data_IF_713584912204
#
_entry.id   IF_713584912204
#
_cell.length_a   1.000
_cell.length_b   1.000
_cell.length_c   1.000
_cell.angle_alpha   90.00
_cell.angle_beta   90.00
_cell.angle_gamma   90.00
#
_symmetry.space_group_name_H-M   'P 1'
#
loop_
_entity.id
_entity.type
_entity.pdbx_description
1 polymer ?
#
# COMPACT_ATOMS: atom_id res chain seq x y z
N UNK A 1 -6.94 -21.27 4.76
CA UNK A 1 -8.39 -20.55 4.96
C UNK A 1 -8.78 -19.28 4.76
N UNK A 2 -7.36 -18.30 4.34
CA UNK A 2 -7.86 -16.94 4.56
C UNK A 2 -6.79 -16.04 3.63
N UNK A 3 -5.83 -16.61 3.28
CA UNK A 3 -4.71 -15.98 2.20
C UNK A 3 -5.40 -16.00 1.04
N UNK A 4 -5.80 -17.50 0.81
CA UNK A 4 -7.13 -17.62 -0.30
C UNK A 4 -7.97 -16.68 -0.70
N UNK A 5 -8.81 -16.11 0.39
CA UNK A 5 -9.60 -15.17 -0.09
C UNK A 5 -9.31 -13.72 -0.38
N UNK A 6 -7.77 -13.54 0.10
CA UNK A 6 -7.15 -12.28 -0.49
C UNK A 6 -6.72 -12.46 -2.08
N UNK A 7 -6.27 -13.77 -2.36
CA UNK A 7 -5.31 -13.99 -3.27
C UNK A 7 -6.77 -14.30 -4.45
N UNK A 8 -7.95 -14.54 -4.00
CA UNK A 8 -9.14 -15.09 -5.35
C UNK A 8 -9.59 -13.56 -5.42
N UNK A 9 -9.51 -12.79 -4.38
CA UNK A 9 -9.92 -11.32 -4.95
C UNK A 9 -9.15 -10.07 -5.40
N UNK A 10 -7.78 -10.69 -5.76
CA UNK A 10 -7.04 -10.07 -6.82
C UNK A 10 -6.91 -11.09 -7.92
N UNK A 11 -7.03 -12.18 -8.12
CA UNK A 11 -6.91 -13.30 -8.97
C UNK A 11 -8.53 -12.48 -9.93
N UNK A 12 -9.67 -12.70 -9.95
CA UNK A 12 -10.74 -12.14 -10.11
C UNK A 12 -10.58 -10.54 -11.46
N UNK A 13 -10.09 -9.92 -10.40
CA UNK A 13 -9.76 -8.62 -10.76
C UNK A 13 -8.07 -9.01 -12.14
N UNK A 14 -7.75 -9.96 -12.00
CA UNK A 14 -6.46 -10.03 -12.63
C UNK A 14 -6.75 -11.21 -13.87
N UNK A 15 -7.61 -12.24 -13.60
CA UNK A 15 -8.45 -12.75 -14.47
C UNK A 15 -9.03 -11.91 -15.78
N UNK A 16 -9.05 -10.43 -15.14
CA UNK A 16 -10.41 -9.69 -16.30
C UNK A 16 -9.14 -8.99 -17.02
N UNK A 17 -7.65 -8.22 -16.41
CA UNK A 17 -6.90 -8.10 -16.69
C UNK A 17 -6.07 -8.99 -17.67
N UNK A 18 -5.84 -10.32 -17.54
CA UNK A 18 -5.19 -10.71 -18.52
C UNK A 18 -5.47 -11.26 -20.15
N UNK A 19 -7.04 -10.32 -20.50
CA UNK A 19 -7.02 -10.29 -22.18
C UNK A 19 -6.54 -9.22 -22.53
N UNK A 20 -5.34 -8.42 -21.64
CA UNK A 20 -4.99 -7.31 -22.27
C UNK A 20 -3.05 -7.16 -22.32
N UNK A 21 -2.72 -8.58 -23.22
CA UNK A 21 -1.20 -8.40 -23.92
C UNK A 21 -0.13 -7.45 -23.44
N UNK A 22 0.62 -8.75 -23.06
CA UNK A 22 2.28 -8.73 -23.52
C UNK A 22 2.89 -7.85 -22.82
N UNK A 23 4.36 -8.58 -22.30
CA UNK A 23 5.66 -7.80 -22.42
C UNK A 23 6.62 -7.13 -21.01
N UNK A 24 7.16 -7.88 -20.79
CA UNK A 24 8.81 -7.00 -20.28
C UNK A 24 8.95 -6.18 -19.20
N UNK A 25 8.68 -6.70 -18.19
CA UNK A 25 9.40 -5.83 -16.85
C UNK A 25 8.98 -6.62 -15.66
N UNK A 26 9.30 -7.23 -15.05
CA UNK A 26 9.31 -6.93 -13.74
C UNK A 26 9.91 -5.77 -12.68
N UNK A 27 9.12 -4.72 -13.32
CA UNK A 27 8.94 -3.40 -12.62
C UNK A 27 8.63 -4.00 -11.29
N UNK A 28 8.88 -3.59 -10.25
CA UNK A 28 8.87 -3.96 -8.49
C UNK A 28 8.32 -2.59 -8.35
N UNK A 29 6.72 -2.69 -8.60
CA UNK A 29 5.32 -1.90 -7.95
C UNK A 29 5.15 -2.01 -7.13
N UNK A 30 6.03 -1.10 -6.37
CA UNK A 30 5.95 -0.80 -4.94
C UNK A 30 4.41 -0.71 -4.48
N UNK A 31 3.41 -2.18 -3.99
CA UNK A 31 2.34 -1.79 -3.11
C UNK A 31 2.03 -0.95 -2.87
N UNK A 32 1.66 0.51 -3.01
CA UNK A 32 0.88 1.43 -2.28
C UNK A 32 -0.43 1.12 -1.47
N UNK A 33 -0.69 0.94 -0.71
CA UNK A 33 -2.13 0.98 0.81
C UNK A 33 -2.23 3.00 0.94
N UNK A 34 -3.91 2.55 1.50
CA UNK A 34 -4.16 3.45 2.07
C UNK A 34 -4.92 3.26 2.73
N UNK A 35 -5.15 4.44 3.98
CA UNK A 35 -5.74 4.07 5.43
C UNK A 35 -6.08 5.05 5.70
N UNK A 36 -7.56 5.51 5.45
CA UNK A 36 -7.74 7.26 6.14
C UNK A 36 -7.02 7.87 4.45
N UNK A 37 -6.63 8.83 5.16
CA UNK A 37 -5.66 10.30 4.27
C UNK A 37 -3.91 9.62 4.32
N UNK A 38 -3.42 8.86 4.67
CA UNK A 38 -2.34 8.17 4.53
C UNK A 38 -2.45 7.23 3.45
N UNK A 39 -1.28 7.23 2.67
CA UNK A 39 -0.73 6.48 1.89
C UNK A 39 0.36 6.25 2.45
N UNK A 40 0.93 4.68 1.95
CA UNK A 40 2.07 3.97 2.56
C UNK A 40 2.14 2.60 2.19
N UNK A 41 3.84 1.97 2.37
CA UNK A 41 3.76 0.79 1.55
C UNK A 41 4.39 0.15 2.46
N UNK A 42 4.59 -1.07 2.12
CA UNK A 42 5.09 -2.64 2.91
C UNK A 42 6.35 -2.59 3.00
N UNK A 43 7.12 -3.08 3.92
CA UNK A 43 8.46 -3.28 3.92
C UNK A 43 8.49 -4.89 3.84
N UNK A 44 9.59 -5.97 3.28
CA UNK A 44 9.34 -7.11 3.74
C UNK A 44 9.21 -7.48 5.11
N UNK A 45 9.76 -7.08 6.00
CA UNK A 45 8.80 -7.44 7.38
C UNK A 45 8.19 -6.75 8.11
N UNK A 46 6.97 -6.95 7.14
CA UNK A 46 5.51 -6.45 7.88
C UNK A 46 5.37 -4.69 8.31
N UNK A 47 6.44 -4.24 8.06
CA UNK A 47 6.71 -3.18 8.90
C UNK A 47 6.11 -1.84 7.70
N UNK A 48 5.57 -0.66 7.80
CA UNK A 48 5.09 0.66 7.19
C UNK A 48 5.80 1.69 6.63
N UNK A 49 5.83 2.16 5.68
CA UNK A 49 6.04 3.39 5.77
C UNK A 49 5.49 4.53 4.94
N UNK A 50 5.23 5.08 5.54
CA UNK A 50 3.93 6.20 5.13
C UNK A 50 4.30 7.11 3.91
N UNK A 51 4.62 6.91 3.18
CA UNK A 51 4.81 8.00 1.67
C UNK A 51 4.15 9.12 0.94
N UNK A 52 2.55 9.33 1.92
CA UNK A 52 1.92 10.62 1.22
C UNK A 52 0.80 10.63 2.52
N UNK A 53 0.59 11.95 2.85
CA UNK A 53 -0.74 12.29 3.48
C UNK A 53 -1.21 13.07 2.66
N UNK A 54 -2.77 12.75 2.37
CA UNK A 54 -3.73 13.43 1.57
C UNK A 54 -4.95 14.83 2.30
N UNK A 55 -4.64 14.33 3.99
CA UNK A 55 -5.90 15.09 4.50
C UNK A 55 -5.09 17.10 4.38
N UNK A 56 -5.89 17.65 5.39
CA UNK A 56 -5.78 18.89 5.24
C UNK A 56 -5.39 19.11 6.87
N UNK A 57 -5.09 18.27 7.99
CA UNK A 57 -4.87 19.08 9.30
C UNK A 57 -3.50 19.24 9.53
N UNK A 58 -4.08 20.65 9.93
CA UNK A 58 -2.82 21.28 10.44
C UNK A 58 -1.92 21.20 11.64
N UNK A 59 -2.38 19.96 12.03
CA UNK A 59 -1.90 19.73 13.47
C UNK A 59 -1.78 18.12 13.71
N UNK A 60 -1.12 16.74 13.61
CA UNK A 60 -1.59 15.63 12.81
C UNK A 60 -0.93 14.37 14.15
N UNK A 61 -1.09 13.55 14.78
CA UNK A 61 -0.35 12.83 15.24
C UNK A 61 -0.36 11.77 14.44
N UNK A 62 1.02 11.03 13.68
CA UNK A 62 1.50 9.84 13.02
C UNK A 62 1.04 8.16 13.98
N UNK A 63 -0.42 7.71 13.51
CA UNK A 63 -0.41 6.40 14.23
C UNK A 63 0.74 5.57 14.07
N UNK A 64 0.71 4.96 15.13
CA UNK A 64 1.63 3.44 15.88
C UNK A 64 1.51 2.46 14.37
N UNK A 65 0.75 2.29 14.02
CA UNK A 65 0.11 1.57 12.89
C UNK A 65 -0.86 2.15 12.09
N UNK A 66 -1.05 1.48 10.88
CA UNK A 66 -1.70 1.55 9.57
C UNK A 66 -1.95 0.23 9.16
N UNK A 67 -3.45 0.21 8.85
CA UNK A 67 -3.99 -1.28 8.36
C UNK A 67 -3.62 -2.54 8.78
N UNK A 68 -3.26 -2.08 10.17
CA UNK A 68 -2.74 -3.59 11.64
C UNK A 68 -1.39 -3.68 11.23
N UNK A 69 -0.29 -2.91 10.69
CA UNK A 69 1.21 -2.87 10.42
C UNK A 69 1.85 -1.59 11.00
N UNK A 70 2.51 -1.86 11.76
CA UNK A 70 3.43 -0.69 12.35
C UNK A 70 4.33 0.13 11.74
N UNK A 71 3.61 1.31 12.01
CA UNK A 71 4.71 2.51 11.35
C UNK A 71 5.96 2.86 12.07
N UNK A 72 7.00 2.30 11.24
CA UNK A 72 8.16 2.57 11.17
C UNK A 72 9.39 3.52 10.73
N UNK A 73 8.73 3.71 9.73
CA UNK A 73 9.28 5.30 8.87
C UNK A 73 8.44 5.85 7.73
N UNK A 74 9.01 7.85 7.73
CA UNK A 74 7.81 8.85 6.80
C UNK A 74 8.97 9.01 5.60
N UNK A 75 8.13 8.61 4.49
CA UNK A 75 9.31 8.71 3.32
C UNK A 75 9.43 10.51 3.50
N UNK A 76 9.90 10.91 2.09
CA UNK A 76 10.62 12.18 1.98
C UNK A 76 9.19 12.80 1.17
N UNK A 77 8.99 13.57 1.51
CA UNK A 77 8.15 14.78 1.39
C UNK A 77 6.57 13.83 1.70
N UNK A 78 6.40 12.92 2.45
CA UNK A 78 5.02 12.21 3.09
C UNK A 78 4.25 13.85 3.27
N UNK A 79 4.69 14.63 3.71
CA UNK A 79 3.69 15.78 4.61
C UNK A 79 3.71 17.17 3.40
N UNK A 80 4.28 16.92 2.25
CA UNK A 80 4.51 18.10 1.52
C UNK A 80 3.00 18.77 0.97
#
# INVERSE_FOLDING_TARGET
MKEFLRAAAWALVFILALTGMVGGAETAESETYTYGDFAYTLNADGTVVITRYHGKASSLSVPEALGGHRVTGIGDGAFS
#
